data_IF_029418547911
#
_entry.id   IF_029418547911
#
_cell.length_a   1.000
_cell.length_b   1.000
_cell.length_c   1.000
_cell.angle_alpha   90.00
_cell.angle_beta   90.00
_cell.angle_gamma   90.00
#
_symmetry.space_group_name_H-M   'P 1'
#
loop_
_entity.id
_entity.type
_entity.pdbx_description
1 polymer ?
#
# COMPACT_ATOMS: atom_id res chain seq x y z
N UNK A 1 32.07 -3.83 -18.35
CA UNK A 1 32.09 -4.81 -17.46
C UNK A 1 30.95 -5.70 -17.98
N UNK A 2 30.36 -6.82 -18.48
CA UNK A 2 29.18 -7.64 -18.43
C UNK A 2 28.06 -7.64 -17.50
N UNK A 3 27.49 -7.36 -18.33
CA UNK A 3 25.85 -6.90 -17.38
C UNK A 3 25.57 -8.06 -16.48
N UNK A 4 25.03 -8.21 -15.43
CA UNK A 4 24.89 -9.26 -15.04
C UNK A 4 22.93 -9.17 -14.17
N UNK A 5 21.77 -9.30 -14.94
CA UNK A 5 20.52 -8.99 -14.20
C UNK A 5 20.41 -9.65 -12.98
N UNK A 6 21.15 -10.40 -13.07
CA UNK A 6 21.10 -11.36 -11.40
C UNK A 6 21.23 -10.32 -9.94
N UNK A 7 22.31 -9.22 -10.16
CA UNK A 7 23.04 -8.53 -9.75
C UNK A 7 22.23 -6.74 -9.68
N UNK A 8 21.60 -6.90 -10.24
CA UNK A 8 20.61 -5.16 -10.87
C UNK A 8 19.57 -5.61 -9.78
N UNK A 9 20.22 -4.77 -8.49
CA UNK A 9 19.13 -4.32 -7.38
C UNK A 9 19.15 -3.35 -6.71
N UNK A 10 18.42 -2.17 -6.44
CA UNK A 10 17.71 -0.86 -5.95
C UNK A 10 18.78 -0.91 -4.03
N UNK A 11 18.22 -1.94 -3.48
CA UNK A 11 19.25 -1.71 -1.82
C UNK A 11 19.19 -3.42 -1.90
N UNK A 12 20.91 -3.14 -0.89
CA UNK A 12 20.95 -4.97 -0.24
C UNK A 12 19.43 -5.82 0.05
N UNK A 13 19.48 -6.70 -0.18
CA UNK A 13 18.84 -7.91 0.21
C UNK A 13 18.34 -8.36 1.67
N UNK A 14 17.64 -8.02 2.83
CA UNK A 14 17.63 -8.53 3.70
C UNK A 14 16.52 -9.72 4.14
N UNK A 15 17.48 -10.53 4.86
CA UNK A 15 16.39 -11.95 4.96
C UNK A 15 15.46 -11.54 6.56
N UNK A 16 14.87 -12.52 6.94
CA UNK A 16 13.63 -12.18 7.39
C UNK A 16 14.18 -12.00 9.09
N UNK A 17 15.67 -12.67 9.91
CA UNK A 17 15.98 -12.06 10.93
C UNK A 17 16.77 -11.26 10.85
N UNK A 18 17.21 -10.28 9.57
CA UNK A 18 17.55 -8.57 9.38
C UNK A 18 16.71 -7.81 9.79
N UNK A 19 15.63 -7.73 9.76
CA UNK A 19 14.02 -7.18 10.11
C UNK A 19 14.20 -7.24 11.87
N UNK A 20 13.38 -5.95 12.40
CA UNK A 20 13.06 -6.11 13.90
C UNK A 20 11.30 -5.44 14.13
N UNK A 21 11.31 -5.60 15.12
CA UNK A 21 9.85 -5.23 15.40
C UNK A 21 10.05 -3.81 15.66
N UNK A 22 8.88 -2.72 14.85
CA UNK A 22 8.85 -1.00 15.10
C UNK A 22 9.86 -0.99 14.23
N UNK A 23 10.35 -1.75 13.15
CA UNK A 23 10.91 -0.62 11.91
C UNK A 23 9.82 0.52 11.37
N UNK A 24 9.97 1.53 10.91
CA UNK A 24 9.06 2.44 10.24
C UNK A 24 9.51 2.51 9.05
N UNK A 25 8.81 2.06 7.49
CA UNK A 25 8.86 2.81 6.39
C UNK A 25 7.45 3.81 5.89
N UNK A 26 7.98 4.24 4.85
CA UNK A 26 7.42 5.11 4.10
C UNK A 26 7.08 4.63 2.84
N UNK A 27 6.13 5.19 1.70
CA UNK A 27 5.80 4.91 0.28
C UNK A 27 5.94 6.52 -0.30
N UNK A 28 6.02 7.33 -1.31
CA UNK A 28 6.04 8.63 -1.43
C UNK A 28 4.79 8.92 -1.67
N UNK A 29 3.93 10.23 -0.85
CA UNK A 29 3.02 10.79 -0.97
C UNK A 29 2.14 10.62 -2.73
N UNK A 30 0.82 10.57 -2.49
CA UNK A 30 0.32 10.49 -3.74
C UNK A 30 -1.04 11.23 -3.86
N UNK A 31 -1.19 12.34 -4.70
CA UNK A 31 -2.27 13.01 -5.16
C UNK A 31 -3.59 12.16 -5.85
N UNK A 32 -4.60 11.87 -5.04
CA UNK A 32 -6.05 10.92 -6.09
C UNK A 32 -6.60 11.90 -7.34
N UNK A 33 -5.52 11.73 -8.26
CA UNK A 33 -5.98 12.48 -9.48
C UNK A 33 -7.03 11.88 -9.95
N UNK A 34 -7.79 13.26 -10.90
CA UNK A 34 -9.12 12.37 -11.77
C UNK A 34 -7.97 11.35 -12.89
N UNK A 35 -6.50 11.50 -12.85
CA UNK A 35 -5.76 10.05 -13.73
C UNK A 35 -5.58 8.75 -12.91
N UNK A 36 -5.79 8.90 -11.49
CA UNK A 36 -5.88 7.74 -10.74
C UNK A 36 -7.07 6.88 -10.86
N UNK A 37 -8.19 8.09 -10.28
CA UNK A 37 -9.23 7.25 -10.90
C UNK A 37 -9.88 6.47 -12.06
N UNK A 38 -9.28 7.45 -13.17
CA UNK A 38 -9.61 6.52 -14.31
C UNK A 38 -8.47 5.28 -14.85
N UNK A 39 -7.27 5.59 -14.23
CA UNK A 39 -6.53 4.13 -14.19
C UNK A 39 -6.80 2.94 -13.19
N UNK A 40 -7.41 3.27 -12.23
CA UNK A 40 -8.25 2.29 -11.27
C UNK A 40 -9.40 1.96 -12.06
N UNK A 41 -10.28 2.51 -12.43
CA UNK A 41 -11.97 2.47 -13.31
C UNK A 41 -11.05 1.43 -14.34
N UNK A 42 -9.80 1.52 -15.39
CA UNK A 42 -10.00 0.75 -16.60
C UNK A 42 -9.59 -0.81 -15.81
N UNK A 43 -8.76 -0.64 -14.66
CA UNK A 43 -8.04 -1.96 -14.31
C UNK A 43 -8.89 -2.93 -13.52
N UNK A 44 -10.10 -2.07 -12.41
CA UNK A 44 -10.67 -2.97 -11.83
C UNK A 44 -12.09 -3.10 -12.77
N UNK A 45 -12.88 -2.60 -13.30
CA UNK A 45 -13.82 -2.38 -14.23
C UNK A 45 -15.10 -2.05 -13.40
N UNK A 46 -14.96 -1.24 -11.49
CA UNK A 46 -15.62 -0.88 -11.38
C UNK A 46 -15.95 0.59 -11.76
N UNK A 47 -17.30 0.55 -12.22
CA UNK A 47 -17.86 1.78 -12.93
C UNK A 47 -18.92 2.52 -12.11
N UNK A 48 -19.17 1.93 -10.88
CA UNK A 48 -20.31 3.08 -10.07
C UNK A 48 -20.50 4.33 -9.90
N UNK A 49 -21.45 5.19 -10.70
CA UNK A 49 -21.16 6.13 -10.29
C UNK A 49 -20.88 6.96 -8.87
N UNK A 50 -21.01 6.38 -7.45
CA UNK A 50 -20.45 7.20 -6.66
C UNK A 50 -18.86 7.39 -6.58
N UNK A 51 -18.38 7.16 -7.58
CA UNK A 51 -16.76 7.10 -8.08
C UNK A 51 -16.62 7.82 -9.32
N UNK A 52 -17.32 8.05 -9.84
CA UNK A 52 -17.25 8.59 -11.61
C UNK A 52 -18.17 9.74 -11.62
N UNK A 53 -19.38 10.07 -11.21
CA UNK A 53 -20.33 10.99 -11.55
C UNK A 53 -20.34 11.84 -10.24
N UNK A 54 -19.92 13.20 -10.74
CA UNK A 54 -20.00 14.25 -9.56
C UNK A 54 -21.48 14.65 -9.09
N UNK A 55 -22.48 14.83 -10.50
CA UNK A 55 -23.93 15.03 -10.45
C UNK A 55 -24.72 14.30 -9.43
N UNK A 56 -24.32 12.80 -10.00
CA UNK A 56 -25.04 12.00 -8.57
C UNK A 56 -24.51 11.98 -6.98
N UNK A 57 -22.83 12.54 -6.86
CA UNK A 57 -22.47 12.64 -5.74
C UNK A 57 -22.90 13.64 -4.59
N UNK A 58 -23.16 14.66 -6.15
CA UNK A 58 -23.94 16.13 -5.25
C UNK A 58 -25.46 15.80 -4.69
N UNK A 59 -25.93 15.04 -5.53
CA UNK A 59 -27.62 14.53 -4.58
C UNK A 59 -27.11 14.27 -3.55
N UNK A 60 -25.87 13.02 -3.28
CA UNK A 60 -25.93 12.39 -1.95
C UNK A 60 -24.96 13.48 -0.77
N UNK A 61 -24.80 14.61 -1.27
CA UNK A 61 -24.38 15.45 -0.40
C UNK A 61 -22.76 15.75 0.02
N UNK A 62 -21.97 14.55 -1.35
CA UNK A 62 -20.52 14.44 -1.35
C UNK A 62 -19.56 15.47 -2.31
N UNK A 63 -18.55 16.15 -1.66
CA UNK A 63 -18.15 17.20 -2.30
C UNK A 63 -17.04 17.16 -3.50
N UNK A 64 -16.89 15.56 -4.19
CA UNK A 64 -16.25 15.65 -5.26
C UNK A 64 -16.43 14.17 -5.01
N UNK A 65 -15.95 13.61 -6.24
CA UNK A 65 -15.81 12.34 -6.56
C UNK A 65 -14.92 11.39 -5.34
N UNK A 66 -15.54 10.40 -4.68
CA UNK A 66 -15.41 9.68 -3.64
C UNK A 66 -14.52 8.36 -4.40
N UNK A 67 -13.40 7.95 -3.62
CA UNK A 67 -12.22 7.06 -4.40
C UNK A 67 -13.40 5.97 -3.41
N UNK A 68 -12.96 4.80 -4.94
CA UNK A 68 -13.24 3.75 -4.01
C UNK A 68 -12.30 3.05 -3.11
N UNK A 69 -12.54 1.86 -2.08
CA UNK A 69 -11.67 1.66 -0.90
C UNK A 69 -11.03 1.10 -1.62
N UNK A 70 -10.55 -0.07 -2.36
CA UNK A 70 -9.42 -0.58 -3.33
C UNK A 70 -8.34 0.39 -3.43
N UNK A 71 -8.66 1.52 -4.40
CA UNK A 71 -7.85 2.79 -4.86
C UNK A 71 -7.01 3.38 -4.07
N UNK A 72 -7.79 3.51 -2.63
CA UNK A 72 -7.24 3.94 -1.66
C UNK A 72 -6.15 2.87 -0.86
N UNK A 73 -6.19 1.80 -0.82
CA UNK A 73 -5.71 0.77 -0.45
C UNK A 73 -4.58 0.64 -0.77
N UNK A 74 -4.80 0.24 -2.48
CA UNK A 74 -3.22 -0.01 -3.56
C UNK A 74 -2.05 0.86 -3.20
N UNK A 75 -2.79 2.59 -2.30
CA UNK A 75 -1.37 3.42 -2.15
C UNK A 75 -0.03 2.78 -1.19
N UNK A 76 -0.72 1.63 -0.50
CA UNK A 76 -0.04 1.02 0.34
C UNK A 76 0.38 -0.62 -0.02
N UNK A 77 0.82 -0.41 -1.35
CA UNK A 77 1.35 -1.38 -2.13
C UNK A 77 2.97 -1.28 -1.64
N UNK A 78 3.61 -2.06 -0.59
CA UNK A 78 4.93 -2.08 -0.53
C UNK A 78 5.77 -1.69 -1.41
N UNK A 79 6.09 -2.07 -2.53
CA UNK A 79 6.59 -1.97 -3.77
C UNK A 79 6.51 -0.51 -4.09
N UNK A 80 6.27 0.30 -3.48
CA UNK A 80 6.63 1.86 -3.67
C UNK A 80 7.55 2.46 -2.08
N UNK A 81 7.39 1.39 -1.50
CA UNK A 81 8.64 1.67 -0.35
C UNK A 81 9.88 1.11 -0.32
N UNK A 82 10.99 1.53 0.72
CA UNK A 82 11.98 0.85 0.41
C UNK A 82 11.94 -0.88 1.23
N UNK A 83 11.02 -0.67 1.83
CA UNK A 83 10.74 -2.33 2.59
C UNK A 83 10.67 -3.06 1.95
N UNK A 84 9.75 -3.38 0.26
CA UNK A 84 9.92 -4.58 -0.67
C UNK A 84 11.27 -4.69 -1.48
N UNK A 85 11.82 -3.28 -1.41
CA UNK A 85 13.56 -3.44 -2.17
C UNK A 85 14.51 -4.20 -1.34
N UNK A 86 14.09 -3.70 -0.16
CA UNK A 86 15.27 -4.91 1.30
C UNK A 86 14.88 -5.88 1.47
N UNK A 87 13.43 -6.48 1.13
CA UNK A 87 13.28 -7.81 1.37
C UNK A 87 13.90 -8.19 -0.02
N UNK A 88 13.77 -7.67 -1.32
CA UNK A 88 13.91 -8.43 -2.22
C UNK A 88 13.94 -9.75 -2.53
N UNK A 89 15.48 -10.47 -2.62
CA UNK A 89 15.08 -11.84 -3.42
C UNK A 89 14.60 -12.71 -1.78
N UNK A 90 14.65 -12.43 -0.84
CA UNK A 90 14.30 -12.94 0.12
C UNK A 90 12.70 -13.28 0.10
N UNK A 91 11.63 -12.47 -0.47
CA UNK A 91 10.28 -12.37 -0.27
C UNK A 91 9.81 -13.30 -1.00
N UNK A 92 9.37 -14.21 -1.21
CA UNK A 92 9.16 -15.61 -1.25
C UNK A 92 7.20 -15.37 -2.24
N UNK A 93 6.44 -14.20 -1.20
CA UNK A 93 5.02 -14.07 -1.17
C UNK A 93 3.90 -13.13 -0.14
N UNK A 94 2.95 -13.27 -0.48
CA UNK A 94 1.89 -12.24 -0.22
C UNK A 94 0.94 -13.00 0.28
N UNK A 95 0.91 -13.38 2.15
CA UNK A 95 0.34 -14.37 2.61
C UNK A 95 -1.21 -13.90 2.16
N UNK A 96 -1.50 -12.35 3.36
CA UNK A 96 -2.70 -12.18 3.45
C UNK A 96 -2.63 -10.76 3.97
N UNK A 97 -3.98 -9.80 4.18
CA UNK A 97 -4.50 -8.73 4.29
C UNK A 97 -5.79 -8.47 5.00
N UNK A 98 -5.53 -7.76 6.23
CA UNK A 98 -6.77 -7.07 6.23
C UNK A 98 -7.35 -5.61 6.45
N UNK A 99 -8.07 -5.08 5.88
CA UNK A 99 -8.11 -3.31 6.04
C UNK A 99 -9.31 -2.94 6.67
N UNK A 100 -9.24 -1.66 7.45
CA UNK A 100 -10.75 -0.84 7.62
C UNK A 100 -10.19 0.60 6.81
N UNK A 101 -11.80 1.01 6.16
CA UNK A 101 -11.58 2.22 5.68
C UNK A 101 -12.39 2.78 6.65
N UNK A 102 -11.65 3.87 7.21
CA UNK A 102 -12.04 4.70 8.45
C UNK A 102 -12.79 6.12 8.36
N UNK A 103 -12.39 7.02 7.33
CA UNK A 103 -12.39 8.37 6.52
C UNK A 103 -12.50 7.91 4.96
N UNK A 104 -13.46 8.90 4.15
CA UNK A 104 -13.19 8.82 2.90
C UNK A 104 -13.01 9.48 2.43
N UNK A 105 -11.87 9.27 1.09
CA UNK A 105 -10.46 9.84 0.18
C UNK A 105 -11.15 10.62 -0.53
N UNK A 106 -11.38 11.77 -0.89
CA UNK A 106 -12.08 12.46 -2.57
C UNK A 106 -10.54 12.54 -3.63
N UNK A 107 -11.54 13.14 -4.75
CA UNK A 107 -10.63 13.29 -5.66
C UNK A 107 -9.75 14.71 -5.39
N UNK A 108 -8.71 14.69 -5.13
CA UNK A 108 -7.59 15.79 -4.95
C UNK A 108 -7.07 15.83 -3.38
N UNK A 109 -7.62 14.54 -2.69
CA UNK A 109 -6.70 14.26 -1.37
C UNK A 109 -5.39 14.00 -1.78
N UNK A 110 -4.92 14.17 -0.93
CA UNK A 110 -3.16 13.72 -0.99
C UNK A 110 -3.00 12.29 0.44
N UNK A 111 -2.74 11.41 -0.47
CA UNK A 111 -2.11 10.38 0.82
C UNK A 111 -1.01 9.90 1.11
N UNK A 112 -0.77 9.80 2.10
CA UNK A 112 0.59 9.31 3.37
C UNK A 112 0.95 8.16 3.58
N UNK A 113 1.17 7.04 3.04
CA UNK A 113 1.26 5.44 3.41
C UNK A 113 2.69 5.57 4.26
N UNK A 114 2.32 4.74 5.41
CA UNK A 114 3.06 4.44 6.23
C UNK A 114 3.11 2.86 6.69
N UNK A 115 4.00 2.32 7.17
CA UNK A 115 4.28 1.17 7.28
C UNK A 115 4.88 0.36 8.68
N UNK A 116 4.58 -0.09 9.36
CA UNK A 116 5.37 -0.68 10.46
C UNK A 116 5.67 -1.89 10.64
N UNK A 117 6.40 -2.57 11.05
CA UNK A 117 7.15 -4.17 11.43
C UNK A 117 6.02 -4.67 12.84
N UNK A 118 5.20 -5.17 12.56
CA UNK A 118 4.19 -5.62 13.71
C UNK A 118 4.27 -7.04 14.31
N UNK A 119 4.94 -7.51 13.22
CA UNK A 119 4.97 -9.47 13.47
C UNK A 119 6.36 -9.67 12.72
N UNK A 120 6.85 -10.90 13.50
CA UNK A 120 8.32 -11.41 13.22
C UNK A 120 7.77 -12.65 14.00
N UNK A 121 7.27 -13.79 12.95
CA UNK A 121 6.48 -15.19 13.34
C UNK A 121 7.92 -16.12 12.75
N UNK A 122 9.10 -16.87 12.94
CA UNK A 122 9.73 -17.65 12.32
C UNK A 122 9.12 -18.56 12.08
N UNK A 123 9.45 -19.61 11.24
CA UNK A 123 9.11 -21.23 10.89
C UNK A 123 10.42 -21.79 10.88
N UNK A 124 10.54 -23.21 10.28
CA UNK A 124 11.79 -23.70 10.30
C UNK A 124 12.27 -23.55 9.59
N UNK A 125 11.93 -23.41 7.89
CA UNK A 125 12.90 -22.84 6.84
C UNK A 125 12.12 -21.49 6.54
N UNK A 126 11.44 -20.69 6.92
CA UNK A 126 10.98 -19.25 6.62
C UNK A 126 10.37 -18.44 7.43
N UNK A 127 10.00 -17.23 7.11
CA UNK A 127 9.21 -16.66 8.88
C UNK A 127 8.47 -15.53 7.64
N UNK A 128 7.16 -15.17 8.68
CA UNK A 128 6.37 -14.31 8.47
C UNK A 128 6.45 -13.16 8.87
N UNK A 129 6.50 -12.22 8.05
CA UNK A 129 6.61 -10.85 8.14
C UNK A 129 5.42 -10.03 7.86
N UNK A 130 5.02 -9.04 9.28
CA UNK A 130 4.00 -8.71 9.14
C UNK A 130 3.96 -7.35 9.25
N UNK A 131 3.32 -6.23 8.65
CA UNK A 131 3.33 -4.99 9.11
C UNK A 131 2.05 -4.37 8.76
N UNK A 132 2.07 -3.06 10.25
CA UNK A 132 1.14 -2.13 10.06
C UNK A 132 1.03 -1.98 8.95
N UNK A 133 -0.30 -0.95 8.83
CA UNK A 133 -0.17 -0.33 7.52
C UNK A 133 -1.52 0.89 7.81
N UNK A 134 -0.86 2.23 7.64
CA UNK A 134 -1.57 3.59 7.81
C UNK A 134 -1.47 4.21 6.46
N UNK A 135 -3.29 4.74 6.13
CA UNK A 135 -3.02 5.66 5.20
C UNK A 135 -3.31 7.19 5.97
N UNK A 136 -3.05 8.17 5.70
CA UNK A 136 -3.01 9.42 6.35
C UNK A 136 -3.88 10.52 4.84
N UNK A 137 -4.45 11.46 4.96
CA UNK A 137 -4.48 12.42 4.13
C UNK A 137 -3.54 13.69 4.25
N UNK A 138 -4.03 14.78 3.85
CA UNK A 138 -3.18 15.42 3.88
C UNK A 138 -3.36 16.77 5.00
N UNK A 139 -4.50 16.27 5.71
CA UNK A 139 -5.18 17.12 6.59
C UNK A 139 -4.54 15.95 7.90
N UNK A 140 -3.64 15.24 8.12
CA UNK A 140 -3.65 14.04 9.04
C UNK A 140 -4.61 13.31 9.61
N UNK A 141 -5.46 12.97 8.89
CA UNK A 141 -6.55 12.27 9.07
C UNK A 141 -6.44 10.80 8.72
N UNK A 142 -6.49 9.55 9.76
CA UNK A 142 -6.51 8.60 9.11
C UNK A 142 -7.48 8.10 7.85
N UNK A 143 -7.25 7.52 6.66
CA UNK A 143 -8.23 7.10 6.18
C UNK A 143 -8.33 5.55 6.20
N UNK A 144 -7.54 4.96 6.19
CA UNK A 144 -7.12 4.02 6.00
C UNK A 144 -6.29 2.71 7.24
N UNK A 145 -6.24 1.91 7.85
CA UNK A 145 -5.40 1.20 8.36
C UNK A 145 -5.61 -0.42 8.16
N UNK A 146 -4.40 -0.81 8.48
CA UNK A 146 -4.79 -2.84 8.38
C UNK A 146 -3.55 -2.78 8.75
N UNK A 147 -3.23 -4.61 8.18
CA UNK A 147 -2.26 -4.96 8.29
C UNK A 147 -2.05 -5.98 7.00
N UNK A 148 -0.99 -6.41 6.59
CA UNK A 148 -0.58 -7.30 5.44
C UNK A 148 0.89 -8.10 5.92
N UNK A 149 0.75 -9.26 5.55
CA UNK A 149 1.67 -10.59 5.99
C UNK A 149 2.20 -10.64 4.41
N UNK A 150 3.60 -11.41 5.05
CA UNK A 150 4.72 -11.76 3.80
C UNK A 150 5.30 -12.64 3.90
N UNK A 151 6.07 -13.80 3.45
CA UNK A 151 6.60 -14.74 3.32
C UNK A 151 7.89 -15.04 3.25
N UNK A 152 8.42 -14.81 4.10
CA UNK A 152 10.20 -14.69 3.66
C UNK A 152 11.15 -15.66 3.66
N UNK A 153 12.11 -15.90 3.08
CA UNK A 153 13.54 -16.48 3.40
C UNK A 153 14.05 -16.18 4.89
N UNK A 154 14.89 -17.00 5.59
CA UNK A 154 15.65 -16.97 6.68
C UNK A 154 16.95 -16.50 6.13
#
# INVERSE_FOLDING_TARGET
>A
MPFDPAKHQMLPTRHFDDFQMGERFFAPSRTMSEGVFAAFQSASGCNHPIHYDRTYLKTLGHPDLMAHGYMSLIQAAIGASPLAHEMGRALIGFVDQSSRFLHPVYNGDTLYPAFEINELMRQSTTGILGVAIEIHNQNGILCVSGNQRYLMRL
#
